data_IF_702517450833
#
_entry.id   IF_702517450833
#
_cell.length_a   1.000
_cell.length_b   1.000
_cell.length_c   1.000
_cell.angle_alpha   90.00
_cell.angle_beta   90.00
_cell.angle_gamma   90.00
#
_symmetry.space_group_name_H-M   'P 1'
#
loop_
_entity.id
_entity.type
_entity.pdbx_description
1 polymer ?
#
# COMPACT_ATOMS: atom_id res chain seq x y z
N UNK A 1 -4.76 0.63 -14.29
CA UNK A 1 -4.78 -0.43 -13.50
C UNK A 1 -5.89 -1.88 -13.64
N UNK A 2 -4.85 -3.01 -14.01
CA UNK A 2 -5.04 -4.14 -14.29
C UNK A 2 -6.56 -4.79 -13.62
N UNK A 3 -6.37 -5.00 -12.29
CA UNK A 3 -7.03 -5.56 -11.54
C UNK A 3 -8.30 -4.76 -10.78
N UNK A 4 -8.88 -3.84 -11.42
CA UNK A 4 -9.97 -3.45 -11.69
C UNK A 4 -10.86 -3.41 -12.83
N UNK A 5 -9.75 -3.10 -14.10
CA UNK A 5 -10.60 -3.79 -15.71
C UNK A 5 -10.53 -4.92 -15.58
N UNK A 6 -10.26 -5.74 -14.90
CA UNK A 6 -10.46 -7.27 -14.86
C UNK A 6 -11.64 -8.00 -14.45
N UNK A 7 -12.03 -7.25 -13.41
CA UNK A 7 -13.04 -7.17 -12.75
C UNK A 7 -14.01 -6.50 -12.66
N UNK A 8 -14.57 -5.70 -14.16
CA UNK A 8 -15.27 -4.90 -14.58
C UNK A 8 -15.99 -3.80 -13.01
N UNK A 9 -15.24 -3.41 -12.19
CA UNK A 9 -15.72 -2.23 -11.38
C UNK A 9 -15.99 -0.88 -12.48
N UNK A 10 -16.76 -0.22 -11.32
CA UNK A 10 -17.41 1.11 -12.29
C UNK A 10 -16.64 2.19 -12.10
N UNK A 11 -16.67 2.91 -13.45
CA UNK A 11 -15.11 3.73 -13.77
C UNK A 11 -15.47 4.55 -12.93
N UNK A 12 -16.18 5.45 -11.91
CA UNK A 12 -16.42 6.14 -10.63
C UNK A 12 -16.02 5.91 -9.28
N UNK A 13 -16.56 4.38 -9.17
CA UNK A 13 -15.58 3.55 -8.38
C UNK A 13 -13.82 3.49 -8.45
N UNK A 14 -13.54 3.14 -9.78
CA UNK A 14 -12.16 2.98 -10.26
C UNK A 14 -11.26 4.10 -9.76
N UNK A 15 -12.10 5.60 -10.33
CA UNK A 15 -11.70 6.74 -10.44
C UNK A 15 -10.92 7.11 -8.75
N UNK A 16 -12.27 6.91 -7.52
CA UNK A 16 -11.92 7.09 -6.51
C UNK A 16 -10.83 6.26 -5.84
N UNK A 17 -11.08 5.17 -6.12
CA UNK A 17 -9.75 4.34 -5.56
C UNK A 17 -8.51 4.16 -6.25
N UNK A 18 -8.19 4.96 -7.10
CA UNK A 18 -7.41 5.45 -7.82
C UNK A 18 -7.07 6.41 -7.19
N UNK A 19 -7.64 7.54 -6.75
CA UNK A 19 -7.02 9.06 -6.06
C UNK A 19 -7.09 8.49 -4.57
N UNK A 20 -7.60 7.43 -4.05
CA UNK A 20 -7.32 7.27 -2.72
C UNK A 20 -5.90 6.32 -2.23
N UNK A 21 -5.58 5.55 -3.89
CA UNK A 21 -4.35 5.30 -3.39
C UNK A 21 -2.89 5.45 -3.49
N UNK A 22 -3.68 7.05 -4.53
CA UNK A 22 -2.19 7.66 -4.47
C UNK A 22 -1.87 8.68 -3.34
N UNK A 23 -2.90 8.66 -2.35
CA UNK A 23 -3.06 9.56 -0.98
C UNK A 23 -2.46 8.59 -0.58
N UNK A 24 -2.49 7.46 -0.18
CA UNK A 24 -1.99 6.02 0.35
C UNK A 24 -0.44 5.93 0.35
N UNK A 25 -0.24 5.95 -0.94
CA UNK A 25 1.34 5.76 -1.41
C UNK A 25 1.90 6.86 -0.79
N UNK A 26 1.21 8.44 -1.04
CA UNK A 26 2.28 9.52 -0.43
C UNK A 26 2.28 9.32 0.76
N UNK A 27 1.53 9.20 1.30
CA UNK A 27 1.82 8.78 3.01
C UNK A 27 2.39 8.03 3.41
N UNK A 28 2.93 6.60 2.65
CA UNK A 28 3.58 5.52 2.89
C UNK A 28 5.09 6.13 2.83
N UNK A 29 5.17 6.41 1.71
CA UNK A 29 6.40 7.05 1.30
C UNK A 29 7.25 8.26 2.19
N UNK A 30 6.24 8.95 2.69
CA UNK A 30 5.90 10.16 3.51
C UNK A 30 6.72 9.63 5.11
N UNK A 31 6.13 8.64 5.41
CA UNK A 31 6.74 8.28 6.83
C UNK A 31 8.29 7.05 6.46
N UNK A 32 8.32 6.48 5.34
CA UNK A 32 9.67 5.73 4.74
C UNK A 32 10.88 6.71 5.04
N UNK A 33 10.10 8.27 4.76
CA UNK A 33 11.67 9.25 4.35
C UNK A 33 12.17 8.77 5.84
N UNK A 34 14.13 9.49 5.94
CA UNK A 34 14.57 9.46 7.00
C UNK A 34 15.46 10.94 6.78
N UNK A 35 15.83 11.53 7.53
CA UNK A 35 17.17 12.73 7.06
C UNK A 35 18.34 11.79 7.33
N UNK A 36 18.39 10.78 8.29
CA UNK A 36 19.92 9.64 8.30
C UNK A 36 20.11 8.33 7.03
N UNK A 37 20.97 8.98 6.43
CA UNK A 37 21.06 8.39 4.91
C UNK A 37 21.06 6.82 4.92
N UNK A 38 21.31 6.14 5.67
CA UNK A 38 21.77 4.59 5.72
C UNK A 38 20.27 4.10 6.22
N UNK A 39 19.51 5.13 6.90
CA UNK A 39 17.88 4.81 7.01
C UNK A 39 16.89 5.11 5.58
N UNK A 40 17.53 6.06 5.05
CA UNK A 40 16.76 6.31 4.13
C UNK A 40 16.82 5.31 2.83
N UNK A 41 18.28 5.01 2.66
CA UNK A 41 18.52 3.71 2.22
C UNK A 41 17.62 2.64 1.91
N UNK A 42 17.91 2.42 2.95
CA UNK A 42 16.80 1.15 3.57
C UNK A 42 15.41 0.91 3.13
N UNK A 43 15.41 2.78 3.68
CA UNK A 43 13.79 2.41 2.95
C UNK A 43 13.62 2.48 1.63
N UNK A 44 14.54 2.86 1.10
CA UNK A 44 14.46 3.05 -0.74
C UNK A 44 14.31 1.48 -1.00
N UNK A 45 15.07 0.89 -0.59
CA UNK A 45 15.28 -0.47 -1.05
C UNK A 45 13.77 -1.05 -0.52
N UNK A 46 13.26 -1.16 0.93
CA UNK A 46 11.93 -1.99 1.09
C UNK A 46 11.16 -1.08 0.68
N UNK A 47 10.91 -0.19 -0.39
CA UNK A 47 10.08 0.37 -0.67
C UNK A 47 9.24 -0.20 -2.00
N UNK A 48 10.56 -1.42 -2.78
CA UNK A 48 10.33 -1.90 -3.69
C UNK A 48 9.41 -3.04 -3.72
N UNK A 49 9.24 -3.84 -2.21
CA UNK A 49 8.77 -4.65 -1.70
C UNK A 49 6.92 -4.52 -2.33
N UNK A 50 6.64 -3.26 -2.54
CA UNK A 50 5.32 -2.62 -2.19
C UNK A 50 4.86 -3.22 -3.78
N UNK A 51 3.54 -4.45 -3.96
CA UNK A 51 3.46 -4.85 -4.86
C UNK A 51 1.92 -4.13 -6.01
N UNK A 52 0.87 -4.84 -5.39
CA UNK A 52 -0.10 -4.15 -6.04
C UNK A 52 -1.32 -3.25 -5.16
N UNK A 53 -0.40 -3.23 -3.96
CA UNK A 53 -1.33 -2.39 -3.25
C UNK A 53 -2.94 -3.14 -2.48
N UNK A 54 -3.24 -4.45 -2.55
CA UNK A 54 -3.96 -4.90 -2.11
C UNK A 54 -4.57 -4.80 -1.07
N UNK A 55 -3.88 -4.91 0.02
CA UNK A 55 -4.18 -4.50 1.36
C UNK A 55 -4.81 -2.95 1.47
N UNK A 56 -3.67 -2.34 0.86
CA UNK A 56 -4.41 -1.36 0.99
C UNK A 56 -5.92 -1.11 0.28
N UNK A 57 -6.35 -1.29 -0.89
CA UNK A 57 -7.08 -1.44 -1.53
C UNK A 57 -8.70 -2.35 -0.68
N UNK A 58 -8.25 -3.02 -0.31
CA UNK A 58 -9.27 -3.84 0.31
C UNK A 58 -9.52 -3.07 1.72
N UNK A 59 -9.13 -2.57 2.34
CA UNK A 59 -8.94 -1.76 3.40
C UNK A 59 -10.21 -0.42 3.34
N UNK A 60 -10.11 -0.17 1.92
CA UNK A 60 -10.95 1.25 1.09
C UNK A 60 -12.00 0.92 1.20
N UNK A 61 -12.01 -0.50 0.42
CA UNK A 61 -13.11 -1.21 -0.29
C UNK A 61 -13.84 -1.09 1.22
N UNK A 62 -13.64 -1.99 1.98
CA UNK A 62 -14.25 -2.59 3.80
C UNK A 62 -14.65 -0.52 4.13
N UNK A 63 -14.08 -0.06 3.89
CA UNK A 63 -14.08 1.17 4.54
C UNK A 63 -15.71 1.77 3.68
N UNK A 64 -15.81 1.75 2.59
CA UNK A 64 -16.57 2.22 1.14
C UNK A 64 -18.10 1.22 1.93
N UNK A 65 -17.68 0.20 1.79
CA UNK A 65 -18.96 -0.95 2.28
C UNK A 65 -19.82 -0.33 3.39
N UNK A 66 -19.37 -0.52 4.46
CA UNK A 66 -19.81 0.32 5.40
C UNK A 66 -20.43 1.53 6.28
N UNK A 67 -19.81 2.30 4.76
CA UNK A 67 -20.42 3.38 5.35
C UNK A 67 -22.21 3.95 4.82
N UNK A 68 -22.19 5.04 5.04
CA UNK A 68 -23.69 5.26 4.78
C UNK A 68 -23.57 5.81 3.60
N UNK A 69 -24.83 5.14 2.97
CA UNK A 69 -25.63 5.32 1.61
C UNK A 69 -25.62 7.04 1.39
N UNK A 70 -24.84 7.35 0.07
CA UNK A 70 -25.24 8.69 -0.08
C UNK A 70 -24.33 9.68 0.38
N UNK A 71 -23.86 9.33 1.35
CA UNK A 71 -22.18 10.37 1.80
C UNK A 71 -20.72 10.24 0.47
N UNK A 72 -20.67 11.79 0.36
CA UNK A 72 -19.85 11.30 -0.46
C UNK A 72 -18.29 11.42 0.09
N UNK A 73 -18.61 11.64 1.32
CA UNK A 73 -16.88 11.69 1.96
C UNK A 73 -16.71 10.48 3.37
N UNK A 74 -17.08 9.17 2.84
CA UNK A 74 -17.02 8.10 3.61
C UNK A 74 -15.74 7.96 3.81
N UNK A 75 -14.57 7.83 3.44
CA UNK A 75 -13.35 7.94 3.38
C UNK A 75 -12.43 8.86 4.11
N UNK A 76 -11.99 9.05 5.13
CA UNK A 76 -11.21 9.49 6.27
C UNK A 76 -9.97 9.28 6.22
N UNK A 77 -9.53 10.25 6.93
CA UNK A 77 -7.85 9.92 6.93
C UNK A 77 -7.11 8.44 7.84
N UNK A 78 -8.50 8.45 8.81
CA UNK A 78 -8.37 7.01 9.71
C UNK A 78 -8.03 5.87 8.75
N UNK A 79 -9.00 5.59 7.61
CA UNK A 79 -9.14 4.94 6.70
C UNK A 79 -7.95 4.58 6.05
N UNK A 80 -7.34 6.15 5.69
CA UNK A 80 -5.76 6.18 4.80
C UNK A 80 -5.10 5.57 5.64
N UNK A 81 -4.89 5.74 7.26
CA UNK A 81 -3.77 5.59 8.00
C UNK A 81 -3.91 3.79 7.90
N UNK A 82 -5.25 3.17 8.52
CA UNK A 82 -5.04 1.90 8.60
C UNK A 82 -4.46 1.11 7.18
N UNK A 83 -4.65 1.69 6.03
CA UNK A 83 -4.57 1.48 4.54
C UNK A 83 -2.92 1.09 4.82
N UNK A 84 -2.16 2.41 5.15
CA UNK A 84 -0.85 2.46 5.03
C UNK A 84 0.02 1.20 5.91
N UNK A 85 -0.83 1.34 7.16
CA UNK A 85 -0.23 0.30 8.49
C UNK A 85 -0.26 -0.98 7.83
N UNK A 86 -1.69 -1.46 7.37
CA UNK A 86 -1.39 -2.43 6.78
C UNK A 86 -0.19 -3.14 5.48
N UNK A 87 -0.05 -2.22 5.11
CA UNK A 87 0.56 -2.40 3.91
C UNK A 87 2.04 -2.48 4.47
N UNK A 88 2.15 -1.40 5.62
CA UNK A 88 3.93 -1.50 6.06
C UNK A 88 4.20 -2.50 7.19
N UNK A 89 3.26 -3.37 7.65
CA UNK A 89 2.83 -4.74 7.93
C UNK A 89 3.34 -5.32 7.38
N UNK A 90 2.59 -5.96 6.02
CA UNK A 90 2.92 -6.30 5.30
C UNK A 90 3.99 -6.63 4.48
N UNK A 91 4.69 -5.47 3.93
CA UNK A 91 6.31 -5.51 3.64
C UNK A 91 7.32 -5.86 4.69
N UNK A 92 6.98 -5.41 6.03
CA UNK A 92 7.81 -5.94 7.06
C UNK A 92 7.79 -7.23 7.31
N UNK A 93 6.57 -7.86 6.45
CA UNK A 93 6.82 -9.62 7.26
C UNK A 93 7.30 -10.01 5.43
N UNK A 94 7.08 -9.44 4.57
CA UNK A 94 8.20 -9.82 3.57
C UNK A 94 9.32 -9.77 3.56
N UNK A 95 9.85 -8.85 4.14
CA UNK A 95 11.63 -8.56 4.36
C UNK A 95 11.97 -9.64 5.58
N UNK A 96 11.20 -9.21 6.10
CA UNK A 96 11.57 -10.13 7.58
C UNK A 96 12.20 -11.89 6.62
N UNK A 97 10.79 -12.72 6.29
CA UNK A 97 10.92 -13.69 5.35
C UNK A 97 11.81 -13.95 4.85
N UNK A 98 12.91 -12.54 4.16
CA UNK A 98 13.04 -13.15 2.94
C UNK A 98 14.62 -12.87 4.16
N UNK A 99 14.71 -12.30 5.04
CA UNK A 99 15.88 -12.21 5.65
C UNK A 99 16.15 -13.93 6.31
N UNK A 100 15.18 -14.07 6.79
CA UNK A 100 15.13 -15.97 7.15
C UNK A 100 15.03 -17.25 6.36
N UNK A 101 14.51 -16.84 5.21
CA UNK A 101 14.63 -17.55 4.16
C UNK A 101 16.15 -17.52 3.35
N UNK A 102 17.16 -16.65 3.75
CA UNK A 102 18.12 -16.45 2.61
C UNK A 102 18.17 -15.79 1.57
N UNK A 103 16.60 -15.99 1.10
CA UNK A 103 16.65 -15.20 -0.27
C UNK A 103 16.87 -14.28 -1.14
N UNK A 104 18.15 -14.21 -2.10
CA UNK A 104 18.82 -12.82 -2.70
C UNK A 104 17.71 -11.95 -3.42
N UNK A 105 16.51 -12.74 -4.14
CA UNK A 105 15.54 -11.89 -5.00
C UNK A 105 14.15 -12.04 -4.29
N UNK A 106 13.56 -10.97 -4.44
CA UNK A 106 11.97 -10.94 -4.53
C UNK A 106 11.72 -9.87 -5.36
N UNK A 107 10.72 -10.37 -6.44
CA UNK A 107 9.92 -9.61 -7.78
C UNK A 107 10.74 -9.05 -8.06
N UNK A 108 11.54 -7.79 -8.52
CA UNK A 108 12.03 -7.12 -9.48
C UNK A 108 13.30 -6.71 -8.58
N UNK A 109 13.65 -7.06 -7.64
CA UNK A 109 14.65 -6.42 -6.91
C UNK A 109 15.25 -7.56 -6.08
N UNK A 110 16.57 -6.92 -5.50
CA UNK A 110 17.01 -7.62 -4.04
C UNK A 110 16.45 -7.69 -3.09
N UNK A 111 16.89 -8.32 -2.20
CA UNK A 111 16.27 -8.89 -1.08
C UNK A 111 17.00 -7.84 -0.26
N UNK A 112 16.84 -7.38 1.58
CA UNK A 112 17.45 -6.47 2.74
C UNK A 112 18.35 -7.61 2.86
N UNK A 113 18.50 -8.93 2.31
CA UNK A 113 19.65 -10.14 2.91
C UNK A 113 20.33 -9.89 2.47
#
# INVERSE_FOLDING_TARGET
>A
MAIFDIIGIDSHLTDLLGTELEEVSRIFETQLASEFPPVNTLSVHVARYRGKMLRPILVLLSGLAVGRNGESSILSDEHRTVAVVAEMIHMATLVHDDVLDESPVRRNGATVN
#
